data_IF_369542636741
#
_entry.id   IF_369542636741
#
_cell.length_a   1.000
_cell.length_b   1.000
_cell.length_c   1.000
_cell.angle_alpha   90.00
_cell.angle_beta   90.00
_cell.angle_gamma   90.00
#
_symmetry.space_group_name_H-M   'P 1'
#
loop_
_entity.id
_entity.type
_entity.pdbx_description
1 polymer ?
#
# COMPACT_ATOMS: atom_id res chain seq x y z
N UNK A 1 24.55 6.59 -2.21
CA UNK A 1 24.55 5.73 -1.36
C UNK A 1 24.01 6.24 0.23
N UNK A 2 24.76 7.49 0.41
CA UNK A 2 24.83 7.86 1.67
C UNK A 2 22.25 8.09 1.98
N UNK A 3 22.65 8.85 0.90
CA UNK A 3 20.96 9.33 0.81
C UNK A 3 20.27 7.87 1.06
N UNK A 4 20.19 7.04 0.37
CA UNK A 4 19.75 5.54 0.54
C UNK A 4 19.83 5.35 2.04
N UNK A 5 20.76 5.43 3.08
CA UNK A 5 20.62 4.72 4.02
C UNK A 5 20.16 6.24 4.90
N UNK A 6 20.31 7.20 5.02
CA UNK A 6 19.43 8.08 5.88
C UNK A 6 18.07 8.00 5.21
N UNK A 7 17.42 7.76 4.05
CA UNK A 7 16.14 7.27 3.94
C UNK A 7 15.70 6.54 4.74
N UNK A 8 16.18 4.91 4.44
CA UNK A 8 16.10 3.96 5.43
C UNK A 8 16.05 4.13 7.22
N UNK A 9 17.49 5.10 7.58
CA UNK A 9 17.27 5.43 8.88
C UNK A 9 16.16 6.44 9.62
N UNK A 10 15.58 7.39 8.68
CA UNK A 10 14.35 8.02 8.67
C UNK A 10 13.15 7.20 8.87
N UNK A 11 12.92 6.78 7.58
CA UNK A 11 11.74 6.08 7.31
C UNK A 11 11.06 5.02 8.62
N UNK A 12 12.00 4.00 9.30
CA UNK A 12 11.75 3.27 10.15
C UNK A 12 11.08 3.88 11.19
N UNK A 13 11.75 4.88 11.98
CA UNK A 13 11.38 5.60 13.28
C UNK A 13 9.91 6.28 12.76
N UNK A 14 9.86 7.23 11.68
CA UNK A 14 8.95 7.54 10.86
C UNK A 14 7.67 7.11 11.41
N UNK A 15 7.44 5.77 10.79
CA UNK A 15 6.63 4.46 11.10
C UNK A 15 6.38 4.34 12.33
N UNK A 16 6.89 4.11 12.92
CA UNK A 16 6.83 3.59 14.49
C UNK A 16 6.31 5.05 14.73
N UNK A 17 7.01 6.01 14.82
CA UNK A 17 6.18 7.17 15.28
C UNK A 17 5.07 7.40 15.07
N UNK A 18 4.38 7.27 13.59
CA UNK A 18 3.12 7.42 13.44
C UNK A 18 2.04 6.05 13.82
N UNK A 19 3.07 5.11 13.71
CA UNK A 19 1.89 4.08 14.82
C UNK A 19 1.29 4.21 15.79
N UNK A 20 2.65 4.61 16.83
CA UNK A 20 2.39 4.92 18.17
C UNK A 20 1.16 6.39 18.36
N UNK A 21 1.80 7.33 17.24
CA UNK A 21 0.45 8.37 17.69
C UNK A 21 -0.83 8.27 16.98
N UNK A 22 -0.75 7.21 16.34
CA UNK A 22 -2.23 6.63 15.64
C UNK A 22 -3.05 5.54 16.80
N UNK A 23 -2.36 4.89 17.43
CA UNK A 23 -2.46 4.24 18.63
C UNK A 23 -3.60 5.22 19.72
N UNK A 24 -2.48 6.00 20.08
CA UNK A 24 -2.56 6.82 21.57
C UNK A 24 -4.07 7.78 20.93
N UNK A 25 -4.07 8.09 19.33
CA UNK A 25 -5.49 8.87 19.17
C UNK A 25 -6.79 8.16 19.60
N UNK A 26 -6.18 7.06 18.84
CA UNK A 26 -7.49 6.08 18.69
C UNK A 26 -7.78 5.12 19.94
N UNK A 27 -7.17 5.27 21.25
CA UNK A 27 -7.34 5.12 22.52
C UNK A 27 -8.01 3.02 22.50
N UNK A 28 -8.15 2.60 21.31
CA UNK A 28 -8.94 1.22 21.32
C UNK A 28 -7.88 0.14 21.55
N UNK A 29 -7.53 -0.76 22.36
CA UNK A 29 -6.62 -1.71 22.41
C UNK A 29 -7.59 -2.90 22.55
N UNK A 30 -7.02 -3.86 22.25
CA UNK A 30 -7.80 -5.47 22.24
C UNK A 30 -7.84 -6.17 20.40
N UNK A 31 -8.46 -6.95 20.70
CA UNK A 31 -8.56 -8.36 19.19
C UNK A 31 -9.84 -7.55 18.22
N UNK A 32 -10.89 -7.02 18.83
CA UNK A 32 -11.89 -5.83 17.87
C UNK A 32 -11.05 -4.73 17.30
N UNK A 33 -10.06 -4.12 17.48
CA UNK A 33 -9.39 -3.57 16.79
C UNK A 33 -8.68 -3.05 16.14
N UNK A 34 -7.73 -4.72 16.52
CA UNK A 34 -6.62 -4.47 15.56
C UNK A 34 -7.18 -5.56 14.45
N UNK A 35 -8.34 -6.37 14.29
CA UNK A 35 -8.83 -6.64 13.49
C UNK A 35 -9.87 -6.80 12.34
N UNK A 36 -10.82 -5.50 13.28
CA UNK A 36 -11.80 -5.20 12.94
C UNK A 36 -11.87 -3.59 12.80
N UNK A 37 -11.04 -2.61 12.84
CA UNK A 37 -10.75 -1.00 13.13
C UNK A 37 -11.80 -0.56 14.24
N UNK A 38 -12.45 -1.06 15.02
CA UNK A 38 -13.43 -1.32 15.76
C UNK A 38 -14.21 -0.64 14.65
N UNK A 39 -15.32 -1.20 13.55
CA UNK A 39 -16.16 -0.66 12.73
C UNK A 39 -15.89 0.94 12.61
N UNK A 40 -14.37 1.34 12.58
CA UNK A 40 -14.45 2.65 12.55
C UNK A 40 -13.84 3.38 11.81
N UNK A 41 -13.24 2.40 10.54
CA UNK A 41 -12.79 2.52 9.57
C UNK A 41 -13.49 3.36 8.16
N UNK A 42 -13.30 4.73 7.81
CA UNK A 42 -13.39 5.23 6.57
C UNK A 42 -13.50 4.60 5.62
N UNK A 43 -14.36 4.61 4.60
CA UNK A 43 -14.22 4.02 3.19
C UNK A 43 -12.93 4.27 2.77
N UNK A 44 -12.56 5.49 2.24
CA UNK A 44 -11.32 5.98 1.91
C UNK A 44 -9.98 5.10 2.40
N UNK A 45 -9.75 5.34 3.59
CA UNK A 45 -8.73 4.68 4.33
C UNK A 45 -8.37 3.19 3.72
N UNK A 46 -9.91 2.32 3.96
CA UNK A 46 -9.76 0.84 3.64
C UNK A 46 -8.97 0.70 2.56
N UNK A 47 -9.32 1.75 1.07
CA UNK A 47 -9.62 1.65 0.14
C UNK A 47 -7.74 1.77 -0.40
N UNK A 48 -7.27 2.58 0.22
CA UNK A 48 -5.67 2.83 0.12
C UNK A 48 -5.20 1.87 0.74
N UNK A 49 -5.60 1.19 1.88
CA UNK A 49 -4.46 -0.29 2.51
C UNK A 49 -4.87 -1.03 1.33
N UNK A 50 -5.81 -1.40 0.90
CA UNK A 50 -6.34 -2.68 -0.11
C UNK A 50 -5.13 -2.52 -1.41
N UNK A 51 -4.71 -0.91 -1.72
CA UNK A 51 -4.12 -0.97 -2.63
C UNK A 51 -2.77 -1.04 -2.35
N UNK A 52 -2.40 -0.31 -1.61
CA UNK A 52 -0.71 -0.67 -1.29
C UNK A 52 -0.15 -2.33 -0.12
N UNK A 53 -1.55 -2.76 -0.09
CA UNK A 53 -1.21 -4.38 0.24
C UNK A 53 -1.76 -5.12 -0.49
N UNK A 54 -2.06 -4.87 -2.08
CA UNK A 54 -1.91 -5.27 -3.51
C UNK A 54 -0.34 -4.91 -3.67
N UNK A 55 0.61 -4.20 -3.86
CA UNK A 55 1.77 -3.81 -4.31
C UNK A 55 2.84 -4.35 -3.69
N UNK A 56 3.09 -5.17 -3.79
CA UNK A 56 4.77 -5.70 -3.30
C UNK A 56 5.94 -4.82 -4.04
N UNK A 57 6.83 -5.04 -3.03
CA UNK A 57 8.72 -4.81 -4.03
C UNK A 57 9.08 -5.34 -5.26
N UNK A 58 8.64 -7.07 -5.42
CA UNK A 58 8.42 -7.66 -6.95
C UNK A 58 7.70 -7.43 -7.67
N UNK A 59 6.90 -6.12 -7.56
CA UNK A 59 6.03 -5.42 -8.87
C UNK A 59 6.68 -4.52 -8.90
N UNK A 60 7.18 -3.56 -8.29
CA UNK A 60 7.96 -2.37 -8.12
C UNK A 60 9.26 -2.43 -9.53
N UNK A 61 10.00 -3.70 -9.26
CA UNK A 61 10.82 -3.81 -10.20
C UNK A 61 10.44 -4.84 -11.45
N UNK A 62 9.95 -5.47 -11.16
CA UNK A 62 9.40 -6.54 -12.62
C UNK A 62 8.64 -5.83 -13.72
N UNK A 63 7.48 -4.67 -13.10
CA UNK A 63 6.55 -3.70 -14.28
C UNK A 63 7.63 -3.50 -14.86
N UNK A 64 8.35 -1.86 -14.41
CA UNK A 64 9.13 -1.47 -15.19
C UNK A 64 10.31 -2.31 -15.99
N UNK A 65 10.70 -3.43 -15.46
CA UNK A 65 11.71 -3.77 -15.91
C UNK A 65 11.36 -4.85 -17.38
N UNK A 66 9.61 -5.26 -17.43
CA UNK A 66 9.12 -5.68 -18.46
C UNK A 66 8.72 -4.42 -19.44
N UNK A 67 8.43 -3.38 -18.75
CA UNK A 67 8.43 -2.09 -19.79
C UNK A 67 9.42 -1.80 -20.81
N UNK A 68 10.42 -2.00 -19.86
CA UNK A 68 11.77 -1.73 -20.63
C UNK A 68 11.78 -2.48 -22.32
N UNK A 69 11.33 -3.70 -22.05
CA UNK A 69 11.56 -5.00 -23.35
C UNK A 69 10.57 -4.53 -23.90
N UNK A 70 8.85 -4.67 -23.45
CA UNK A 70 7.94 -4.57 -24.35
C UNK A 70 6.82 -3.25 -24.56
N UNK A 71 7.72 -2.22 -23.83
CA UNK A 71 7.01 -0.60 -23.64
C UNK A 71 5.65 -1.03 -23.26
N UNK A 72 4.33 -0.04 -23.59
CA UNK A 72 3.16 0.06 -23.34
C UNK A 72 2.05 -1.04 -23.34
N UNK A 73 2.64 -2.37 -23.49
CA UNK A 73 1.97 -2.96 -23.94
C UNK A 73 1.33 -3.54 -22.49
N UNK A 74 1.77 -4.10 -21.10
CA UNK A 74 1.23 -4.35 -20.21
C UNK A 74 0.37 -3.24 -19.88
N UNK A 75 -0.24 -2.10 -20.14
CA UNK A 75 -1.24 -1.44 -19.89
C UNK A 75 -2.23 -1.29 -20.76
N UNK A 76 -2.44 -2.48 -21.88
CA UNK A 76 -3.43 -3.45 -21.97
C UNK A 76 -4.23 -4.04 -21.23
N UNK A 77 -3.41 -4.88 -20.90
CA UNK A 77 -2.85 -6.15 -19.92
C UNK A 77 -4.03 -5.67 -18.74
N UNK A 78 -4.14 -4.39 -18.12
CA UNK A 78 -4.83 -3.42 -16.40
C UNK A 78 -5.87 -2.63 -17.04
N UNK A 79 -5.63 -2.26 -19.21
CA UNK A 79 -6.82 -1.99 -19.34
C UNK A 79 -8.02 -2.79 -19.71
N UNK A 80 -7.97 -4.46 -19.94
CA UNK A 80 -8.53 -5.43 -19.69
C UNK A 80 -8.87 -5.84 -18.12
N UNK A 81 -8.11 -5.69 -16.72
CA UNK A 81 -8.61 -6.07 -15.46
C UNK A 81 -9.81 -4.77 -15.55
N UNK A 82 -10.10 -3.73 -15.88
CA UNK A 82 -10.83 -2.40 -15.31
C UNK A 82 -11.98 -2.95 -16.07
N UNK A 83 -12.14 -3.06 -17.57
CA UNK A 83 -13.18 -3.53 -18.23
C UNK A 83 -14.02 -4.39 -17.31
N UNK A 84 -12.86 -5.67 -17.12
CA UNK A 84 -13.45 -7.39 -15.91
C UNK A 84 -14.26 -6.51 -15.00
N UNK A 85 -13.80 -5.82 -14.08
CA UNK A 85 -13.96 -5.34 -13.34
C UNK A 85 -15.41 -4.17 -13.34
N UNK A 86 -16.29 -3.97 -14.47
CA UNK A 86 -17.12 -3.22 -14.47
C UNK A 86 -18.23 -3.80 -14.71
N UNK A 87 -18.12 -5.64 -15.70
CA UNK A 87 -19.07 -6.21 -16.18
C UNK A 87 -19.46 -6.96 -15.46
N UNK A 88 -18.50 -7.60 -14.49
CA UNK A 88 -18.93 -8.66 -13.54
C UNK A 88 -19.45 -7.89 -12.31
#
# INVERSE_FOLDING_TARGET
MLLMLIGLAVYFPLLILLSRLAERRHGRTGNSAFYRAARSAPWPMVAFGMIAGSISGVSLVSVPAWASTTGMTYLQMCAGFIVGYIIV
#
